data_IF_576518856939
#
_entry.id   IF_576518856939
#
_cell.length_a   1.000
_cell.length_b   1.000
_cell.length_c   1.000
_cell.angle_alpha   90.00
_cell.angle_beta   90.00
_cell.angle_gamma   90.00
#
_symmetry.space_group_name_H-M   'P 1'
#
loop_
_entity.id
_entity.type
_entity.pdbx_description
1 polymer ?
#
# COMPACT_ATOMS: atom_id res chain seq x y z
N UNK A 1 -32.78 6.16 -71.86
CA UNK A 1 -33.43 5.83 -70.82
C UNK A 1 -33.43 3.74 -69.97
N UNK A 2 -32.29 4.02 -68.83
CA UNK A 2 -32.17 2.50 -68.21
C UNK A 2 -33.47 1.68 -68.02
N UNK A 3 -33.36 0.87 -68.56
CA UNK A 3 -34.78 -0.29 -68.28
C UNK A 3 -35.11 -0.02 -66.43
N UNK A 4 -36.69 0.50 -65.86
CA UNK A 4 -37.14 0.17 -64.75
C UNK A 4 -36.43 -1.05 -63.90
N UNK A 5 -36.39 -0.59 -62.63
CA UNK A 5 -35.50 -1.70 -62.10
C UNK A 5 -37.02 -3.02 -61.52
N UNK A 6 -36.44 -3.69 -61.74
CA UNK A 6 -37.80 -4.95 -61.57
C UNK A 6 -37.81 -5.05 -59.71
N UNK A 7 -38.97 -5.43 -59.95
CA UNK A 7 -39.82 -5.29 -58.24
C UNK A 7 -39.23 -6.42 -57.17
N UNK A 8 -38.62 -7.20 -57.50
CA UNK A 8 -37.77 -8.11 -56.52
C UNK A 8 -36.58 -7.23 -55.95
N UNK A 9 -35.94 -6.20 -57.17
CA UNK A 9 -34.42 -5.25 -56.98
C UNK A 9 -34.84 -4.16 -55.99
N UNK A 10 -36.43 -4.03 -56.11
CA UNK A 10 -37.25 -2.38 -55.25
C UNK A 10 -37.24 -2.85 -54.17
N UNK A 11 -37.77 -4.35 -53.25
CA UNK A 11 -38.07 -4.96 -52.69
C UNK A 11 -36.53 -5.22 -51.54
N UNK A 12 -35.66 -5.63 -52.25
CA UNK A 12 -34.48 -6.42 -51.51
C UNK A 12 -33.92 -4.52 -51.52
N UNK A 13 -33.89 -3.64 -52.09
CA UNK A 13 -33.70 -2.52 -51.52
C UNK A 13 -34.02 -1.38 -50.64
N UNK A 14 -35.45 -2.14 -50.98
CA UNK A 14 -35.85 -1.42 -49.41
C UNK A 14 -36.08 -2.19 -47.98
N UNK A 15 -35.92 -3.80 -48.24
CA UNK A 15 -35.18 -4.24 -46.73
C UNK A 15 -34.19 -3.90 -46.57
N UNK A 16 -33.22 -3.58 -47.15
CA UNK A 16 -31.62 -3.37 -47.10
C UNK A 16 -31.49 -1.64 -46.58
N UNK A 17 -32.71 -1.00 -46.44
CA UNK A 17 -32.63 0.66 -46.09
C UNK A 17 -32.97 0.83 -45.12
N UNK A 18 -33.98 -0.32 -44.40
CA UNK A 18 -34.37 -0.25 -43.35
C UNK A 18 -33.60 -0.15 -42.38
N UNK A 19 -32.67 -0.58 -41.94
CA UNK A 19 -31.82 -0.73 -40.95
C UNK A 19 -30.89 0.37 -41.60
N UNK A 20 -30.30 1.63 -40.62
CA UNK A 20 -29.43 2.72 -40.53
C UNK A 20 -28.17 2.14 -40.30
N UNK A 21 -27.04 2.04 -40.90
CA UNK A 21 -25.78 1.65 -40.62
C UNK A 21 -24.86 2.39 -40.40
N UNK A 22 -25.18 4.02 -40.21
CA UNK A 22 -24.88 4.49 -39.09
C UNK A 22 -24.93 4.62 -37.86
N UNK A 23 -26.28 4.14 -37.51
CA UNK A 23 -26.79 4.07 -36.25
C UNK A 23 -25.87 2.76 -35.69
N UNK A 24 -26.46 1.69 -36.24
CA UNK A 24 -25.42 0.14 -36.04
C UNK A 24 -23.79 0.74 -35.89
N UNK A 25 -23.20 1.46 -36.59
CA UNK A 25 -21.93 2.12 -36.42
C UNK A 25 -21.64 2.41 -35.30
N UNK A 26 -22.39 3.49 -35.10
CA UNK A 26 -22.56 4.10 -33.81
C UNK A 26 -23.11 3.91 -32.39
N UNK A 27 -23.46 2.56 -32.60
CA UNK A 27 -23.49 1.92 -31.35
C UNK A 27 -22.60 1.03 -31.16
N UNK A 28 -22.01 0.28 -32.36
CA UNK A 28 -20.50 -0.36 -32.42
C UNK A 28 -19.59 0.67 -31.40
N UNK A 29 -19.56 1.50 -31.86
CA UNK A 29 -18.43 2.34 -31.45
C UNK A 29 -18.86 2.68 -29.89
N UNK A 30 -19.81 3.29 -29.46
CA UNK A 30 -20.25 3.55 -28.03
C UNK A 30 -19.57 2.03 -27.49
N UNK A 31 -19.84 0.95 -27.72
CA UNK A 31 -19.85 -0.47 -26.90
C UNK A 31 -18.60 -0.66 -26.49
N UNK A 32 -17.71 -0.77 -27.62
CA UNK A 32 -15.94 -0.60 -27.76
C UNK A 32 -15.31 0.60 -26.67
N UNK A 33 -16.07 1.83 -26.79
CA UNK A 33 -15.62 2.78 -25.73
C UNK A 33 -16.07 2.23 -24.66
N UNK A 34 -17.14 1.90 -24.47
CA UNK A 34 -17.87 1.19 -22.98
C UNK A 34 -16.65 0.25 -22.37
N UNK A 35 -16.68 -0.67 -23.25
CA UNK A 35 -15.78 -2.06 -23.07
C UNK A 35 -14.07 -1.61 -22.44
N UNK A 36 -13.90 -0.30 -23.45
CA UNK A 36 -12.46 0.19 -23.11
C UNK A 36 -12.28 0.45 -22.07
N UNK A 37 -13.26 1.44 -21.36
CA UNK A 37 -13.47 2.02 -20.14
C UNK A 37 -13.51 0.64 -18.88
N UNK A 38 -14.38 -0.27 -19.17
CA UNK A 38 -14.30 -1.40 -18.19
C UNK A 38 -13.02 -2.25 -17.99
N UNK A 39 -12.40 -2.10 -18.99
CA UNK A 39 -11.06 -3.17 -18.78
C UNK A 39 -9.94 -2.21 -18.13
N UNK A 40 -9.69 -0.96 -18.77
CA UNK A 40 -9.48 0.21 -17.57
C UNK A 40 -9.49 0.13 -16.37
N UNK A 41 -10.54 0.60 -15.95
CA UNK A 41 -11.46 0.58 -14.27
C UNK A 41 -11.13 -0.80 -13.82
N UNK A 42 -10.95 -2.01 -14.19
CA UNK A 42 -11.01 -3.17 -13.73
C UNK A 42 -9.45 -3.51 -13.64
N UNK A 43 -8.31 -2.90 -14.62
CA UNK A 43 -7.11 -3.14 -14.30
C UNK A 43 -6.63 -2.31 -12.88
N UNK A 44 -7.17 -0.80 -12.96
CA UNK A 44 -6.74 -0.36 -11.94
C UNK A 44 -7.63 -0.51 -10.68
N UNK A 45 -8.91 -1.19 -10.70
CA UNK A 45 -9.18 -1.64 -9.35
C UNK A 45 -8.46 -3.08 -8.75
N UNK A 46 -7.79 -4.30 -10.01
CA UNK A 46 -7.13 -5.11 -9.52
C UNK A 46 -5.61 -4.53 -8.96
N UNK A 47 -5.37 -3.66 -9.88
CA UNK A 47 -3.90 -3.16 -8.80
C UNK A 47 -3.93 -2.62 -7.84
N UNK A 48 -5.40 -1.67 -7.32
CA UNK A 48 -5.56 -1.33 -6.13
C UNK A 48 -5.71 -2.26 -4.93
N UNK A 49 -6.35 -3.79 -5.17
CA UNK A 49 -6.36 -4.93 -4.27
C UNK A 49 -5.22 -5.17 -4.20
N UNK A 50 -4.49 -5.75 -5.14
CA UNK A 50 -3.29 -6.29 -5.09
C UNK A 50 -2.41 -5.13 -4.01
N UNK A 51 -2.15 -3.75 -4.27
CA UNK A 51 -1.02 -3.00 -3.31
C UNK A 51 -1.74 -3.23 -2.27
N UNK A 52 -3.33 -2.42 -2.02
CA UNK A 52 -4.04 -2.13 -0.79
C UNK A 52 -3.43 -4.18 0.26
N UNK A 53 -3.89 -4.96 -0.29
CA UNK A 53 -3.39 -6.58 0.14
C UNK A 53 -1.87 -6.44 0.81
N UNK A 54 -1.01 -6.29 -0.50
CA UNK A 54 0.14 -6.01 0.21
C UNK A 54 0.93 -5.27 1.26
N UNK A 55 -0.13 -4.03 1.26
CA UNK A 55 0.20 -3.14 2.42
C UNK A 55 -0.20 -3.81 3.46
N UNK A 56 -1.32 -3.69 3.92
CA UNK A 56 -2.16 -4.93 4.94
C UNK A 56 -1.20 -5.80 5.34
N UNK A 57 -0.97 -6.63 4.61
CA UNK A 57 0.00 -7.96 5.10
C UNK A 57 0.86 -7.34 5.87
N UNK A 58 2.02 -6.61 5.15
CA UNK A 58 3.08 -5.83 6.22
C UNK A 58 3.08 -5.62 6.91
N UNK A 59 2.20 -4.70 7.42
CA UNK A 59 1.38 -3.87 7.94
C UNK A 59 1.24 -4.85 9.55
N UNK A 60 0.02 -5.59 8.97
CA UNK A 60 -0.32 -7.19 9.79
C UNK A 60 1.28 -7.62 10.74
N UNK A 61 1.94 -8.21 9.50
CA UNK A 61 3.50 -8.64 10.23
C UNK A 61 4.07 -8.04 11.35
N UNK A 62 3.88 -6.66 11.15
CA UNK A 62 4.57 -5.96 11.87
C UNK A 62 3.93 -5.86 13.60
N UNK A 63 2.75 -5.64 13.22
CA UNK A 63 1.81 -6.01 14.27
C UNK A 63 2.08 -6.92 15.26
N UNK A 64 1.89 -8.21 14.15
CA UNK A 64 2.44 -9.87 15.03
C UNK A 64 3.61 -9.46 15.51
N UNK A 65 4.39 -9.11 15.17
CA UNK A 65 5.79 -9.07 15.68
C UNK A 65 5.83 -8.71 16.76
N UNK A 66 4.91 -7.05 17.10
CA UNK A 66 5.20 -6.90 18.16
C UNK A 66 4.47 -7.00 19.43
N UNK A 67 3.36 -7.46 19.34
CA UNK A 67 2.67 -8.09 20.26
C UNK A 67 3.04 -9.50 20.63
N UNK A 68 4.01 -10.02 19.69
CA UNK A 68 4.52 -11.74 20.29
C UNK A 68 5.70 -10.82 21.16
N UNK A 69 6.26 -9.64 21.27
CA UNK A 69 7.52 -8.99 21.86
C UNK A 69 6.91 -8.80 23.27
N UNK A 70 5.81 -8.08 23.13
CA UNK A 70 4.95 -7.73 24.00
C UNK A 70 4.87 -8.50 25.21
N UNK A 71 4.05 -9.75 24.61
CA UNK A 71 4.30 -11.32 25.62
C UNK A 71 5.23 -11.59 26.01
N UNK A 72 6.19 -11.84 25.41
CA UNK A 72 7.79 -12.38 25.54
C UNK A 72 7.92 -11.47 26.75
N UNK A 73 8.05 -10.27 27.02
CA UNK A 73 8.28 -8.93 27.66
C UNK A 73 8.04 -9.81 29.09
N UNK A 74 6.14 -9.62 29.24
CA UNK A 74 5.29 -9.78 29.96
C UNK A 74 5.91 -11.28 31.18
N UNK A 75 5.79 -12.31 29.93
CA UNK A 75 6.47 -13.16 30.68
C UNK A 75 7.97 -13.18 31.53
N UNK A 76 9.07 -12.55 30.96
CA UNK A 76 10.44 -12.18 31.60
C UNK A 76 10.05 -11.51 32.42
N UNK A 77 9.21 -10.78 32.64
CA UNK A 77 8.87 -10.03 34.10
C UNK A 77 7.98 -10.57 34.89
N UNK A 78 7.14 -11.17 34.26
CA UNK A 78 6.43 -12.06 35.44
C UNK A 78 7.46 -13.62 36.26
N UNK A 79 8.44 -13.52 35.56
CA UNK A 79 9.77 -14.11 35.96
C UNK A 79 10.23 -13.76 36.72
N UNK A 80 10.75 -12.79 36.18
CA UNK A 80 11.81 -11.51 37.46
C UNK A 80 10.79 -11.52 38.62
N UNK A 81 9.82 -11.06 38.58
CA UNK A 81 9.24 -11.20 40.30
C UNK A 81 8.66 -12.11 40.81
N UNK A 82 8.25 -13.39 40.21
CA UNK A 82 8.47 -14.90 41.12
C UNK A 82 9.67 -15.03 42.02
N UNK A 83 10.64 -15.05 41.31
CA UNK A 83 12.37 -15.07 41.66
C UNK A 83 12.77 -14.35 42.51
N UNK A 84 12.27 -12.60 42.19
CA UNK A 84 12.29 -11.57 43.69
C UNK A 84 11.43 -12.15 44.89
N UNK A 85 10.37 -12.32 44.56
CA UNK A 85 9.21 -12.97 45.95
C UNK A 85 10.02 -14.39 46.26
N UNK A 86 10.64 -15.38 45.74
CA UNK A 86 10.97 -17.01 45.94
C UNK A 86 12.22 -16.30 47.30
N UNK A 87 13.15 -14.75 46.60
CA UNK A 87 14.52 -14.40 47.03
C UNK A 87 13.96 -13.74 48.53
N UNK A 88 13.46 -13.01 48.00
CA UNK A 88 12.53 -12.11 49.44
C UNK A 88 11.76 -13.02 50.76
N UNK A 89 10.94 -14.13 50.00
CA UNK A 89 10.76 -15.47 51.57
C UNK A 89 11.84 -16.40 52.11
N UNK A 90 12.84 -16.32 51.19
CA UNK A 90 14.08 -17.39 51.23
C UNK A 90 15.06 -16.44 52.67
N UNK A 91 15.33 -14.87 52.09
CA UNK A 91 16.21 -14.19 53.12
C UNK A 91 15.41 -14.00 54.53
N UNK A 92 13.86 -13.55 54.33
CA UNK A 92 13.00 -13.45 55.79
C UNK A 92 12.98 -14.38 56.68
N UNK A 93 13.31 -15.63 56.45
CA UNK A 93 13.37 -17.34 56.91
C UNK A 93 14.35 -17.33 56.77
N UNK A 94 15.78 -16.75 56.79
CA UNK A 94 16.86 -16.77 56.97
C UNK A 94 17.90 -15.84 58.56
N UNK A 95 17.22 -15.25 57.92
CA UNK A 95 17.06 -14.04 59.31
C UNK A 95 16.45 -13.05 59.38
N UNK A 96 15.57 -13.90 60.56
CA UNK A 96 13.93 -13.42 60.97
C UNK A 96 14.25 -12.03 61.62
N UNK A 97 15.22 -11.69 62.64
CA UNK A 97 16.19 -10.69 63.44
C UNK A 97 16.28 -9.58 62.41
N UNK A 98 16.84 -9.54 61.35
CA UNK A 98 16.57 -8.22 60.45
C UNK A 98 15.74 -8.22 59.03
N UNK A 99 14.49 -9.05 58.97
CA UNK A 99 13.86 -8.76 58.79
C UNK A 99 12.20 -7.98 59.94
N UNK A 100 12.10 -8.32 61.32
CA UNK A 100 11.69 -7.55 62.07
C UNK A 100 11.44 -6.52 62.06
N UNK A 101 12.17 -5.36 61.59
CA UNK A 101 12.39 -4.07 61.11
C UNK A 101 11.66 -3.14 59.76
N UNK A 102 11.51 -4.27 58.99
CA UNK A 102 11.12 -4.11 58.20
C UNK A 102 9.36 -3.92 57.75
N UNK A 103 8.64 -2.60 57.39
CA UNK A 103 7.09 -2.39 57.48
C UNK A 103 6.73 -3.84 56.81
N UNK A 104 5.30 -4.69 57.34
CA UNK A 104 4.94 -5.92 56.84
C UNK A 104 4.05 -5.30 55.18
N UNK A 105 3.61 -4.07 55.01
CA UNK A 105 3.12 -3.64 54.26
C UNK A 105 4.15 -4.31 52.71
N UNK A 106 5.44 -4.34 53.13
CA UNK A 106 6.92 -4.82 52.31
C UNK A 106 7.00 -6.10 51.65
N UNK A 107 5.90 -6.68 52.82
CA UNK A 107 6.21 -8.33 52.55
C UNK A 107 4.75 -9.05 52.47
N UNK A 108 3.42 -8.19 52.46
CA UNK A 108 2.50 -8.70 52.16
C UNK A 108 1.73 -7.93 50.76
N UNK A 109 2.63 -8.74 50.06
CA UNK A 109 2.13 -8.66 48.57
C UNK A 109 1.35 -10.21 47.74
N UNK A 110 1.91 -11.08 49.14
CA UNK A 110 1.28 -12.59 48.51
C UNK A 110 -0.14 -13.07 49.10
N UNK A 111 -0.68 -12.91 48.37
CA UNK A 111 -2.02 -13.79 48.50
C UNK A 111 -2.56 -13.48 47.26
N UNK A 112 -2.86 -12.93 45.83
CA UNK A 112 -3.47 -13.18 45.32
C UNK A 112 -3.00 -13.04 43.38
N UNK A 113 -2.40 -14.16 43.45
CA UNK A 113 -2.72 -14.49 41.85
C UNK A 113 -3.55 -14.94 41.38
N UNK A 114 -5.11 -14.43 41.23
CA UNK A 114 -5.88 -14.99 40.44
C UNK A 114 -5.02 -15.22 38.83
N UNK A 115 -5.82 -16.56 38.54
CA UNK A 115 -5.19 -17.27 37.17
C UNK A 115 -5.31 -16.41 36.59
N UNK A 116 -4.99 -15.58 35.47
CA UNK A 116 -5.24 -14.47 34.66
C UNK A 116 -5.82 -15.54 33.75
N UNK A 117 -6.91 -15.25 33.18
CA UNK A 117 -7.92 -16.34 32.93
C UNK A 117 -6.73 -15.97 31.22
N UNK A 118 -7.22 -17.13 30.20
CA UNK A 118 -6.61 -17.36 29.24
C UNK A 118 -6.99 -15.99 27.89
N UNK A 119 -5.91 -14.99 27.96
CA UNK A 119 -6.38 -13.48 26.78
C UNK A 119 -7.32 -13.92 25.92
N UNK A 120 -8.61 -13.34 26.19
CA UNK A 120 -9.61 -14.03 24.90
C UNK A 120 -9.14 -13.48 23.76
N UNK A 121 -8.45 -13.89 23.12
CA UNK A 121 -8.73 -13.63 21.37
C UNK A 121 -9.59 -12.27 20.98
N UNK A 122 -9.40 -11.42 21.74
CA UNK A 122 -10.13 -10.20 20.80
C UNK A 122 -10.19 -10.26 19.14
N UNK A 123 -11.27 -11.01 18.56
CA UNK A 123 -11.50 -11.21 17.41
C UNK A 123 -12.19 -9.47 17.01
N UNK A 124 -10.82 -8.75 16.73
CA UNK A 124 -11.27 -7.47 15.60
C UNK A 124 -12.46 -7.17 14.67
N UNK A 125 -13.74 -7.12 15.69
CA UNK A 125 -14.70 -7.17 14.41
C UNK A 125 -14.09 -5.69 13.95
N UNK A 126 -14.12 -5.44 12.51
CA UNK A 126 -13.84 -4.50 11.55
C UNK A 126 -14.96 -3.63 11.46
N UNK A 127 -14.89 -2.49 13.04
CA UNK A 127 -15.94 -1.32 13.18
C UNK A 127 -15.74 -0.30 11.82
N UNK A 128 -16.08 -0.50 10.79
CA UNK A 128 -15.58 0.92 9.76
C UNK A 128 -16.21 1.96 10.61
N UNK A 129 -15.85 2.72 10.93
CA UNK A 129 -15.74 4.19 11.17
C UNK A 129 -14.86 4.80 12.18
N UNK A 130 -13.73 5.60 11.82
CA UNK A 130 -13.08 6.64 12.38
C UNK A 130 -12.11 7.45 11.37
N UNK A 131 -12.82 8.38 10.93
CA UNK A 131 -12.27 9.95 10.55
C UNK A 131 -11.40 10.41 11.17
N UNK A 132 -10.00 9.92 11.14
CA UNK A 132 -8.83 10.34 12.35
C UNK A 132 -7.66 10.49 11.00
N UNK A 133 -7.65 11.22 11.05
CA UNK A 133 -6.54 12.20 10.40
C UNK A 133 -5.03 11.80 11.28
N UNK A 134 -4.28 10.76 9.86
CA UNK A 134 -2.76 10.45 10.60
C UNK A 134 -1.97 11.10 9.23
N UNK A 135 -1.77 12.67 9.43
CA UNK A 135 -0.56 12.79 8.29
C UNK A 135 0.80 12.41 8.54
N UNK A 136 0.98 11.65 7.48
CA UNK A 136 2.13 11.37 7.46
C UNK A 136 2.90 11.47 6.03
N UNK A 137 3.07 12.77 6.04
CA UNK A 137 3.64 13.39 4.41
C UNK A 137 4.90 12.91 4.00
N UNK A 138 4.59 12.14 2.88
CA UNK A 138 5.87 12.04 2.34
C UNK A 138 6.68 12.93 1.02
N UNK A 139 7.32 13.88 1.99
CA UNK A 139 8.09 14.94 0.96
C UNK A 139 8.06 14.33 -0.53
N UNK A 140 7.96 14.94 -1.62
CA UNK A 140 7.29 15.23 -2.99
C UNK A 140 8.17 16.54 -3.41
N UNK A 141 9.20 16.78 -3.24
CA UNK A 141 9.86 17.62 -3.96
C UNK A 141 8.93 18.08 -5.35
N UNK A 142 8.22 19.05 -5.75
CA UNK A 142 7.64 19.35 -6.94
C UNK A 142 8.12 20.92 -7.77
N UNK A 143 8.98 21.13 -8.44
CA UNK A 143 9.56 21.91 -9.05
C UNK A 143 8.11 22.97 -8.89
N UNK A 144 8.00 24.49 -8.74
CA UNK A 144 7.45 25.12 -9.28
C UNK A 144 8.13 25.50 -10.58
N UNK A 145 7.25 26.06 -11.63
CA UNK A 145 7.40 26.87 -12.28
C UNK A 145 5.71 27.36 -13.07
N UNK A 146 6.37 28.93 -12.22
CA UNK A 146 5.86 30.00 -12.83
C UNK A 146 6.59 31.12 -13.64
N UNK A 147 6.65 31.35 -14.79
CA UNK A 147 7.30 32.98 -14.80
C UNK A 147 5.97 34.10 -15.05
N UNK A 148 5.82 34.59 -14.65
CA UNK A 148 4.99 35.96 -15.00
C UNK A 148 6.38 36.77 -15.65
N UNK A 149 5.98 37.60 -16.47
CA UNK A 149 5.86 39.12 -16.94
C UNK A 149 7.35 38.85 -18.07
N UNK A 150 6.74 39.90 -19.58
CA UNK A 150 7.61 40.26 -20.21
C UNK A 150 8.41 41.61 -19.78
N UNK A 151 9.79 41.21 -20.05
CA UNK A 151 10.23 43.11 -20.29
C UNK A 151 11.60 42.49 -21.76
N UNK A 152 12.01 42.96 -22.31
CA UNK A 152 12.82 42.86 -23.89
C UNK A 152 13.99 43.20 -23.72
N UNK A 153 13.82 42.22 -24.76
CA UNK A 153 15.33 42.65 -25.90
C UNK A 153 16.87 42.42 -26.07
N UNK A 154 17.02 41.15 -27.37
CA UNK A 154 18.47 41.60 -27.79
C UNK A 154 19.20 40.47 -27.59
N UNK A 155 19.34 39.79 -29.16
CA UNK A 155 20.39 39.10 -29.85
C UNK A 155 20.43 37.76 -29.81
N UNK A 156 20.30 37.10 -31.01
CA UNK A 156 20.19 36.35 -31.68
C UNK A 156 21.17 35.20 -31.39
N UNK A 157 21.08 34.25 -32.33
CA UNK A 157 21.01 32.72 -32.01
C UNK A 157 22.33 31.95 -31.75
N UNK A 158 22.64 31.04 -31.46
CA UNK A 158 24.42 30.10 -31.37
C UNK A 158 24.55 29.29 -32.66
N UNK A 159 26.22 29.28 -33.11
CA UNK A 159 26.45 28.04 -33.84
C UNK A 159 27.23 26.89 -32.98
N UNK A 160 27.07 25.93 -33.45
CA UNK A 160 26.97 24.45 -32.34
C UNK A 160 28.99 24.76 -32.79
N UNK A 161 29.77 24.17 -31.46
CA UNK A 161 31.28 23.77 -31.25
C UNK A 161 31.15 22.25 -31.53
N UNK A 162 31.90 22.05 -33.12
CA UNK A 162 32.31 20.76 -33.03
C UNK A 162 33.53 20.28 -33.05
N UNK A 163 34.39 19.38 -31.79
CA UNK A 163 35.65 18.87 -32.07
C UNK A 163 35.59 17.88 -30.74
N UNK A 164 36.24 17.21 -30.87
CA UNK A 164 36.92 16.30 -31.77
C UNK A 164 38.44 15.84 -31.07
N UNK A 165 38.63 15.09 -30.40
CA UNK A 165 40.01 14.12 -30.26
C UNK A 165 39.58 13.22 -29.85
N UNK A 166 39.82 12.14 -30.43
CA UNK A 166 41.42 11.25 -30.88
C UNK A 166 41.23 10.55 -29.68
N UNK A 167 42.13 9.21 -30.06
CA UNK A 167 42.34 7.96 -30.61
C UNK A 167 42.33 6.87 -29.94
N UNK A 168 43.04 5.85 -30.49
CA UNK A 168 43.54 4.48 -29.68
C UNK A 168 42.66 3.34 -28.71
N UNK A 169 42.35 2.32 -28.82
CA UNK A 169 43.01 1.04 -29.98
C UNK A 169 41.87 -0.29 -29.98
N UNK A 170 41.98 -0.42 -31.20
CA UNK A 170 41.15 -1.70 -31.33
C UNK A 170 41.61 -3.10 -30.79
N UNK A 171 41.32 -3.33 -29.78
CA UNK A 171 41.36 -4.84 -29.21
C UNK A 171 40.93 -6.25 -30.26
N UNK A 172 41.89 -7.29 -30.06
CA UNK A 172 42.01 -8.18 -31.46
C UNK A 172 40.91 -9.59 -30.66
N UNK A 173 40.33 -9.92 -31.83
CA UNK A 173 39.33 -10.91 -31.40
C UNK A 173 39.90 -12.34 -32.43
N UNK A 174 40.48 -13.54 -32.19
CA UNK A 174 41.15 -14.74 -32.10
C UNK A 174 39.87 -15.32 -33.15
N UNK A 175 40.76 -16.75 -33.66
CA UNK A 175 40.07 -17.63 -34.37
C UNK A 175 38.50 -18.23 -34.51
N UNK A 176 38.28 -19.08 -35.23
CA UNK A 176 38.56 -19.96 -36.74
C UNK A 176 37.59 -19.81 -37.87
#
# INVERSE_FOLDING_TARGET
MDPPDSASRVFCSRILSMVNADDVSAIILAQKNMLDRFEKTNEMLLNFNNLSSARLQQMNERFLHHTRTLVEMKRDLDSIFRRIRTLKGKLARQHPEAFSHIPEASLLEDEDEDPIPPSTTTTIATSEQSTGSCDTSPDTVSPSLSPGFEDLSHIRPGSPAINGRSHTDDEEMPGE
#
